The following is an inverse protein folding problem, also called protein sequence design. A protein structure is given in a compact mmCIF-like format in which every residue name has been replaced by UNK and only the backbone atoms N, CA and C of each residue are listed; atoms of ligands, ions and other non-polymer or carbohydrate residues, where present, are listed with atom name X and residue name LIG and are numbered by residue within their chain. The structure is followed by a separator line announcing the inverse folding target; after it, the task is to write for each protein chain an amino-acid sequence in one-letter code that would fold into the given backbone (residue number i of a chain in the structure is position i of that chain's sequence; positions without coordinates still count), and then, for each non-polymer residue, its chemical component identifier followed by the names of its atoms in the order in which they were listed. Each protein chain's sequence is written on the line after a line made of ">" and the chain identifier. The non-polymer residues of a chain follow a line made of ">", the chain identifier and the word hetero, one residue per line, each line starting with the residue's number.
data_IF_590551503793
#
_entry.id   IF_590551503793
#
_cell.length_a   1.000
_cell.length_b   1.000
_cell.length_c   1.000
_cell.angle_alpha   90.00
_cell.angle_beta   90.00
_cell.angle_gamma   90.00
#
_symmetry.space_group_name_H-M   'P 1'
#
loop_
_entity.id
_entity.type
_entity.pdbx_description
1 polymer ?
#
# COMPACT_ATOMS: atom_id res chain seq x y z
N UNK A 1 -10.97 -33.04 15.25
CA UNK A 1 -10.94 -32.42 16.71
C UNK A 1 -12.47 -31.88 17.20
N UNK A 2 -12.66 -32.84 18.41
CA UNK A 2 -14.11 -33.04 18.55
C UNK A 2 -14.57 -31.51 19.65
N UNK A 3 -15.62 -31.19 19.22
CA UNK A 3 -16.07 -29.62 19.88
C UNK A 3 -16.09 -30.03 21.43
N UNK A 4 -15.62 -30.88 22.17
CA UNK A 4 -15.27 -30.64 23.39
C UNK A 4 -14.05 -30.61 23.60
N UNK A 5 -12.87 -31.02 22.61
CA UNK A 5 -11.33 -30.36 22.82
C UNK A 5 -11.39 -29.17 22.27
N UNK A 6 -12.11 -28.52 21.45
CA UNK A 6 -11.81 -26.90 21.06
C UNK A 6 -12.76 -26.34 22.39
N UNK A 7 -13.52 -26.78 23.13
CA UNK A 7 -13.81 -25.82 24.28
C UNK A 7 -13.14 -25.86 25.67
N UNK A 8 -12.49 -27.34 26.07
CA UNK A 8 -11.10 -27.14 26.86
C UNK A 8 -10.52 -26.86 26.46
N UNK A 9 -10.26 -26.52 25.26
CA UNK A 9 -8.65 -25.82 24.69
C UNK A 9 -8.68 -23.80 25.25
N UNK A 10 -10.35 -23.45 25.10
CA UNK A 10 -10.63 -22.69 25.27
C UNK A 10 -11.23 -22.09 26.50
N UNK A 11 -11.55 -22.99 27.50
CA UNK A 11 -11.29 -22.81 28.88
C UNK A 11 -9.48 -22.81 29.58
N UNK A 12 -8.77 -23.45 29.00
CA UNK A 12 -7.36 -23.50 29.38
C UNK A 12 -6.84 -22.41 29.02
N UNK A 13 -6.91 -21.73 28.10
CA UNK A 13 -6.59 -20.65 27.77
C UNK A 13 -6.96 -19.23 28.28
N UNK A 14 -8.67 -19.56 29.06
CA UNK A 14 -8.83 -18.26 29.71
C UNK A 14 -8.99 -18.71 31.56
N UNK A 15 -9.10 -19.74 31.92
CA UNK A 15 -8.73 -19.64 33.18
C UNK A 15 -6.93 -19.77 33.07
N UNK A 16 -6.03 -19.66 32.68
CA UNK A 16 -4.90 -20.77 33.04
C UNK A 16 -4.78 -22.10 33.42
N UNK A 17 -4.09 -22.48 33.41
CA UNK A 17 -3.54 -24.14 33.71
C UNK A 17 -4.36 -23.91 35.18
N UNK A 18 -4.94 -24.65 35.40
CA UNK A 18 -5.42 -25.19 36.61
C UNK A 18 -4.31 -25.77 37.62
N UNK A 19 -3.91 -25.50 39.03
CA UNK A 19 -2.50 -26.09 39.51
C UNK A 19 -3.29 -27.50 40.03
N UNK A 20 -4.28 -28.18 39.87
CA UNK A 20 -4.95 -29.17 40.22
C UNK A 20 -4.75 -30.23 38.92
N UNK A 21 -4.47 -30.08 37.57
CA UNK A 21 -4.31 -30.58 36.67
C UNK A 21 -2.92 -30.57 36.70
N UNK A 22 -2.20 -32.23 37.00
CA UNK A 22 -0.70 -32.57 36.92
C UNK A 22 -1.16 -32.84 35.49
N UNK A 23 -0.82 -32.34 33.98
CA UNK A 23 -0.48 -32.72 32.82
C UNK A 23 1.05 -32.16 32.96
N UNK A 24 1.81 -33.75 32.72
CA UNK A 24 3.29 -33.35 33.07
C UNK A 24 4.27 -32.51 32.35
N UNK A 25 3.62 -31.30 31.76
CA UNK A 25 4.73 -30.06 30.91
C UNK A 25 4.88 -29.57 32.29
N UNK A 26 6.21 -29.39 32.06
CA UNK A 26 7.21 -28.68 32.98
C UNK A 26 6.23 -27.18 33.12
N UNK A 27 6.03 -26.60 33.88
CA UNK A 27 6.12 -25.06 34.14
C UNK A 27 6.35 -24.45 33.49
N UNK A 28 6.82 -23.86 32.24
CA UNK A 28 7.89 -23.11 31.93
C UNK A 28 7.63 -22.04 32.73
N UNK A 29 9.05 -21.40 33.20
CA UNK A 29 8.87 -19.92 33.89
C UNK A 29 8.80 -18.94 32.62
N UNK A 30 7.64 -17.92 32.97
CA UNK A 30 7.55 -16.67 32.15
C UNK A 30 9.24 -15.67 32.34
N UNK A 31 9.89 -16.16 32.55
CA UNK A 31 11.19 -15.40 32.12
C UNK A 31 12.30 -16.15 31.41
N UNK A 32 11.66 -16.98 30.74
CA UNK A 32 12.25 -18.07 29.57
C UNK A 32 12.93 -17.16 28.43
N UNK A 33 13.84 -16.76 28.01
CA UNK A 33 14.22 -16.32 26.26
C UNK A 33 13.22 -16.80 25.11
N UNK A 34 12.32 -18.21 24.78
CA UNK A 34 11.29 -18.46 24.40
C UNK A 34 9.88 -17.70 23.92
N UNK A 35 10.02 -17.18 25.49
CA UNK A 35 8.89 -16.38 25.43
C UNK A 35 8.93 -15.22 24.65
N UNK A 36 7.76 -14.66 24.12
CA UNK A 36 7.81 -13.32 23.42
C UNK A 36 7.34 -12.22 25.03
N UNK A 37 8.20 -11.59 25.26
CA UNK A 37 8.48 -10.35 26.54
C UNK A 37 7.59 -9.35 25.67
N UNK A 38 6.84 -9.27 24.31
CA UNK A 38 6.41 -7.98 24.34
C UNK A 38 4.93 -8.50 24.21
N UNK A 39 5.06 -9.98 23.95
CA UNK A 39 2.89 -10.68 23.92
C UNK A 39 2.98 -10.52 25.71
N UNK A 40 3.78 -10.37 26.76
CA UNK A 40 3.30 -10.16 28.28
C UNK A 40 2.85 -9.05 28.30
N UNK A 41 3.82 -8.09 27.47
CA UNK A 41 3.28 -6.52 27.77
C UNK A 41 2.16 -6.48 26.90
N UNK A 42 1.54 -7.12 26.04
CA UNK A 42 0.68 -7.00 25.32
C UNK A 42 0.80 -6.55 24.18
N UNK A 43 1.88 -5.97 23.49
CA UNK A 43 2.22 -5.15 22.43
C UNK A 43 3.43 -5.87 21.50
N UNK A 44 3.01 -6.95 21.26
CA UNK A 44 3.82 -7.94 20.02
C UNK A 44 2.92 -7.62 18.84
N UNK A 45 4.00 -6.94 17.61
CA UNK A 45 3.61 -6.50 16.36
C UNK A 45 2.86 -7.55 15.88
N UNK A 46 3.22 -9.05 15.94
CA UNK A 46 2.60 -10.15 15.21
C UNK A 46 1.16 -10.88 16.04
N UNK A 47 0.82 -10.17 16.56
CA UNK A 47 -0.07 -10.34 17.45
C UNK A 47 -1.36 -9.10 17.10
N UNK A 48 -0.92 -7.90 17.19
CA UNK A 48 -1.61 -6.67 17.00
C UNK A 48 -1.86 -6.68 15.48
N UNK A 49 -1.20 -7.05 14.64
CA UNK A 49 -1.41 -6.96 13.23
C UNK A 49 -1.74 -7.95 12.65
N UNK A 50 -2.34 -9.59 13.02
CA UNK A 50 -2.87 -10.45 12.64
C UNK A 50 -4.28 -9.95 12.02
N UNK A 51 -3.97 -10.38 10.97
CA UNK A 51 -5.16 -10.34 10.32
C UNK A 51 -5.75 -8.75 9.59
N UNK A 52 -4.38 -8.09 9.32
CA UNK A 52 -4.47 -6.65 8.40
C UNK A 52 -3.56 -7.36 7.60
N UNK A 53 -3.97 -6.00 6.31
CA UNK A 53 -3.20 -6.48 5.14
C UNK A 53 -1.63 -6.56 5.72
N UNK A 54 -0.94 -5.99 6.52
CA UNK A 54 0.44 -5.91 6.71
C UNK A 54 0.73 -7.06 7.77
N UNK A 55 0.23 -8.15 7.89
CA UNK A 55 0.08 -9.13 8.65
C UNK A 55 1.75 -9.86 8.66
N UNK A 56 2.43 -10.21 9.42
CA UNK A 56 3.87 -10.37 9.42
C UNK A 56 3.60 -11.76 9.67
N UNK A 57 2.73 -12.68 10.11
CA UNK A 57 2.37 -14.22 10.48
C UNK A 57 2.67 -14.58 11.41
N UNK A 58 2.62 -15.60 11.83
CA UNK A 58 2.83 -16.17 13.08
C UNK A 58 4.11 -15.53 14.42
N UNK A 59 4.09 -15.37 15.19
CA UNK A 59 5.53 -14.76 16.26
C UNK A 59 6.19 -16.25 16.02
N UNK A 60 7.73 -15.96 16.06
CA UNK A 60 8.66 -17.18 16.10
C UNK A 60 8.60 -17.59 17.63
N UNK A 61 8.49 -16.74 18.66
CA UNK A 61 8.52 -17.10 20.25
C UNK A 61 6.56 -17.39 20.58
N UNK A 62 6.64 -17.88 21.95
CA UNK A 62 5.73 -18.63 22.40
C UNK A 62 4.51 -17.36 22.81
N UNK A 63 3.87 -17.22 22.37
CA UNK A 63 2.43 -16.50 23.19
C UNK A 63 1.54 -17.39 23.71
N UNK A 64 1.53 -17.10 25.36
CA UNK A 64 0.73 -18.10 25.90
C UNK A 64 0.22 -16.99 26.40
N UNK A 65 -1.34 -16.68 27.12
CA UNK A 65 -1.91 -16.02 27.69
C UNK A 65 -2.22 -16.21 29.38
N UNK A 66 -1.92 -17.84 29.71
CA UNK A 66 -1.43 -17.91 31.08
C UNK A 66 -0.29 -17.22 31.55
N UNK A 67 0.75 -17.38 31.02
CA UNK A 67 2.07 -16.48 31.36
C UNK A 67 1.81 -15.20 31.17
N UNK A 68 1.09 -14.42 30.77
CA UNK A 68 0.90 -13.29 30.46
C UNK A 68 -0.13 -13.15 31.84
N UNK A 69 -0.79 -13.63 32.41
CA UNK A 69 -1.87 -13.78 33.79
C UNK A 69 -0.62 -13.87 34.64
N UNK A 70 0.11 -14.59 34.82
CA UNK A 70 1.34 -14.72 35.84
C UNK A 70 2.51 -13.12 35.74
N UNK A 71 2.77 -13.07 34.51
CA UNK A 71 3.84 -11.98 34.65
C UNK A 71 2.81 -10.34 34.96
N UNK A 72 1.45 -10.52 34.54
CA UNK A 72 0.83 -8.93 34.92
C UNK A 72 0.80 -9.10 36.98
N UNK A 73 0.29 -10.66 37.73
CA UNK A 73 0.75 -10.89 39.07
C UNK A 73 1.76 -10.27 39.48
N UNK A 74 3.23 -10.68 38.95
CA UNK A 74 4.63 -10.35 39.25
C UNK A 74 5.43 -9.20 38.81
N UNK A 75 4.39 -8.57 38.07
CA UNK A 75 4.58 -6.79 37.59
C UNK A 75 4.61 -5.90 38.90
N UNK A 76 3.13 -6.44 39.70
CA UNK A 76 2.47 -5.67 40.69
C UNK A 76 3.64 -5.38 42.39
N UNK A 77 5.04 -6.91 42.26
CA UNK A 77 5.43 -7.07 42.88
C UNK A 77 6.61 -6.26 42.65
N UNK A 78 7.49 -6.87 41.91
CA UNK A 78 8.54 -6.17 40.79
C UNK A 78 8.60 -5.95 38.86
N UNK A 79 9.57 -5.02 39.23
CA UNK A 79 9.44 -4.69 37.53
C UNK A 79 11.01 -5.23 37.01
N UNK A 80 10.85 -6.24 35.96
CA UNK A 80 11.47 -6.96 35.08
C UNK A 80 11.68 -6.33 34.04
N UNK A 81 12.16 -5.12 34.12
CA UNK A 81 12.10 -4.41 32.83
C UNK A 81 12.10 -4.39 31.39
N UNK A 82 11.19 -5.37 31.14
CA UNK A 82 10.87 -5.99 29.79
C UNK A 82 10.48 -4.70 28.90
N UNK A 83 10.18 -3.79 29.08
CA UNK A 83 9.86 -2.90 28.41
C UNK A 83 11.09 -2.02 27.40
N UNK A 84 12.66 -2.16 28.30
CA UNK A 84 13.47 -2.25 27.60
C UNK A 84 13.45 -2.62 25.93
N UNK A 85 13.85 -4.18 26.17
CA UNK A 85 13.61 -5.06 25.04
C UNK A 85 12.72 -5.07 24.18
N UNK A 86 11.43 -4.84 24.58
CA UNK A 86 9.85 -4.49 23.77
C UNK A 86 10.01 -3.05 22.81
N UNK A 87 10.99 -2.26 23.60
CA UNK A 87 11.15 -0.60 22.86
C UNK A 87 11.76 -0.94 22.05
N UNK A 88 13.70 -1.61 21.81
CA UNK A 88 14.39 -2.07 21.11
C UNK A 88 13.54 -2.97 19.76
N UNK A 89 12.74 -3.66 19.64
CA UNK A 89 12.03 -4.28 18.61
C UNK A 89 11.09 -3.51 18.07
N UNK A 90 10.28 -2.80 18.93
CA UNK A 90 9.13 -1.72 18.17
C UNK A 90 10.22 -0.75 17.32
N UNK A 91 11.06 -0.34 17.98
CA UNK A 91 12.33 1.14 17.47
C UNK A 91 12.66 0.22 15.95
N UNK A 92 13.07 -1.02 15.68
CA UNK A 92 13.24 -1.83 14.74
C UNK A 92 12.09 -2.00 13.56
N UNK A 93 10.78 -2.15 14.29
CA UNK A 93 9.91 -2.46 13.30
C UNK A 93 9.42 -1.33 12.73
N UNK A 94 9.48 -0.32 13.69
CA UNK A 94 9.52 1.12 13.17
C UNK A 94 9.76 1.52 12.02
N UNK A 95 11.37 1.81 11.77
CA UNK A 95 12.35 1.85 10.67
C UNK A 95 11.92 0.87 9.79
N UNK A 96 11.40 -0.38 9.84
CA UNK A 96 10.76 -1.49 8.55
C UNK A 96 9.27 -0.50 7.73
N UNK A 97 8.81 -0.24 8.59
CA UNK A 97 7.74 0.46 8.00
C UNK A 97 7.35 1.71 7.92
N UNK A 98 8.24 2.74 7.98
CA UNK A 98 8.97 3.93 7.78
C UNK A 98 9.50 3.54 6.03
N UNK A 99 10.30 2.85 6.03
CA UNK A 99 11.25 2.21 4.81
C UNK A 99 10.39 1.91 3.84
N UNK A 100 9.08 1.06 4.21
CA UNK A 100 8.29 0.72 3.38
C UNK A 100 7.38 1.62 2.75
N UNK A 101 6.83 2.97 3.98
CA UNK A 101 5.98 3.57 3.54
C UNK A 101 7.11 4.78 2.62
N UNK A 102 8.02 4.90 2.71
CA UNK A 102 8.90 5.51 1.74
C UNK A 102 9.20 4.99 0.53
N UNK A 103 9.18 3.61 0.45
CA UNK A 103 9.41 3.16 -0.90
C UNK A 103 7.52 3.25 -1.68
N UNK A 104 6.65 2.89 -1.00
CA UNK A 104 5.34 3.40 -1.68
C UNK A 104 4.97 4.90 -2.10
N UNK A 105 5.59 5.30 -0.68
CA UNK A 105 5.66 7.41 -1.29
C UNK A 105 6.55 7.47 -3.03
N UNK A 106 7.41 6.84 -2.67
CA UNK A 106 8.53 6.92 -3.65
C UNK A 106 7.76 6.23 -5.02
N UNK A 107 7.14 4.92 -5.33
CA UNK A 107 6.32 4.45 -6.08
C UNK A 107 5.16 5.26 -6.70
N UNK A 108 4.85 5.94 -5.62
CA UNK A 108 3.53 6.81 -6.24
C UNK A 108 3.82 7.72 -6.70
N UNK A 109 4.66 8.64 -6.08
CA UNK A 109 5.25 9.89 -7.07
C UNK A 109 6.19 9.55 -8.31
N UNK A 110 6.45 8.22 -8.71
CA UNK A 110 7.09 8.54 -9.68
C UNK A 110 6.21 8.21 -10.60
N UNK A 111 4.89 6.87 -10.56
CA UNK A 111 3.84 7.13 -11.49
C UNK A 111 2.60 8.31 -11.78
N UNK A 112 3.08 8.96 -10.61
CA UNK A 112 2.56 10.60 -10.80
C UNK A 112 3.15 11.25 -11.89
N UNK A 113 4.41 11.40 -11.42
CA UNK A 113 5.69 12.16 -12.84
C UNK A 113 4.90 11.59 -14.18
N UNK A 114 5.53 10.11 -14.31
CA UNK A 114 5.06 9.89 -15.46
C UNK A 114 3.71 9.94 -16.24
N UNK A 115 2.83 9.79 -15.44
CA UNK A 115 1.56 10.28 -15.44
C UNK A 115 1.42 12.31 -16.43
N UNK A 116 1.82 12.26 -15.58
CA UNK A 116 1.88 14.11 -15.91
C UNK A 116 2.56 14.13 -16.71
N UNK A 117 3.99 13.69 -17.16
CA UNK A 117 4.52 13.78 -18.68
C UNK A 117 3.65 13.50 -19.68
N UNK A 118 3.44 12.03 -19.58
CA UNK A 118 2.76 11.93 -20.66
C UNK A 118 1.49 12.47 -20.99
N UNK A 119 0.52 12.88 -19.62
CA UNK A 119 -0.50 13.76 -20.27
C UNK A 119 -0.02 15.58 -20.63
N UNK A 120 1.40 16.18 -20.16
CA UNK A 120 1.84 16.89 -21.17
C UNK A 120 2.20 16.85 -22.89
N UNK A 121 2.90 15.94 -22.76
CA UNK A 121 3.22 15.51 -24.37
C UNK A 121 1.99 15.24 -25.10
N UNK A 122 0.80 14.56 -24.46
CA UNK A 122 -0.37 14.59 -25.49
C UNK A 122 -1.12 15.72 -25.92
N UNK A 123 -0.63 16.89 -24.72
CA UNK A 123 -1.32 18.26 -24.86
C UNK A 123 -0.62 19.03 -25.89
N UNK A 124 1.37 18.81 -25.95
CA UNK A 124 1.51 19.41 -26.70
C UNK A 124 1.75 19.20 -28.04
N UNK A 125 1.41 17.42 -28.16
CA UNK A 125 0.98 17.11 -29.68
C UNK A 125 -0.48 18.04 -30.16
N UNK A 126 -1.43 17.64 -28.87
CA UNK A 126 -3.25 18.19 -29.30
C UNK A 126 -2.89 19.93 -29.85
N UNK A 127 -1.93 20.74 -29.28
CA UNK A 127 -1.43 21.94 -29.45
C UNK A 127 -1.04 22.51 -30.47
N UNK A 128 0.10 21.48 -31.08
CA UNK A 128 1.01 21.28 -32.11
C UNK A 128 0.18 21.22 -34.00
N UNK A 129 -0.85 20.40 -33.17
CA UNK A 129 -2.21 19.97 -34.66
C UNK A 129 -2.79 21.33 -34.64
N UNK A 130 -3.22 21.77 -33.05
CA UNK A 130 -3.93 23.13 -33.59
C UNK A 130 -3.23 23.87 -34.22
N UNK A 131 -1.93 24.42 -33.81
CA UNK A 131 -1.11 25.97 -34.43
C UNK A 131 -1.06 25.12 -36.82
N UNK A 132 -1.05 23.73 -36.67
CA UNK A 132 -0.51 23.46 -38.07
C UNK A 132 -2.16 23.74 -38.60
N UNK A 133 -3.13 22.76 -38.15
CA UNK A 133 -4.37 23.48 -38.84
C UNK A 133 -4.56 24.98 -38.75
N UNK A 134 -4.07 25.88 -38.05
CA UNK A 134 -4.75 27.03 -38.12
C UNK A 134 -3.70 27.90 -38.84
N UNK A 135 -2.56 27.25 -39.45
CA UNK A 135 -1.47 27.87 -40.55
C UNK A 135 -2.31 27.13 -41.95
N UNK A 136 -2.66 26.34 -42.29
CA UNK A 136 -2.73 25.90 -43.57
C UNK A 136 -4.52 26.03 -43.66
N UNK A 137 -5.18 26.31 -42.55
CA UNK A 137 -6.34 27.07 -42.93
C UNK A 137 -6.12 28.67 -43.30
N UNK A 138 -5.21 29.84 -42.65
CA UNK A 138 -4.71 30.84 -43.05
C UNK A 138 -4.44 31.02 -44.78
N UNK A 139 -3.26 29.79 -45.05
CA UNK A 139 -2.90 29.65 -46.50
C UNK A 139 -4.17 29.38 -47.55
N UNK A 140 -5.14 28.39 -46.88
CA UNK A 140 -6.33 28.32 -47.88
C UNK A 140 -6.97 29.08 -48.30
N UNK A 141 -7.34 29.56 -47.48
CA UNK A 141 -8.12 31.06 -47.51
C UNK A 141 -7.44 31.71 -48.46
N UNK A 142 -6.45 32.63 -48.34
CA UNK A 142 -5.66 33.30 -49.27
C UNK A 142 -4.98 32.72 -50.62
N UNK A 143 -5.17 31.64 -51.14
CA UNK A 143 -5.41 30.94 -52.35
C UNK A 143 -6.56 30.84 -53.02
N UNK A 144 -7.02 30.86 -51.77
CA UNK A 144 -8.70 31.07 -52.23
C UNK A 144 -9.54 32.52 -52.74
N UNK A 145 -8.80 33.53 -52.24
CA UNK A 145 -9.10 34.85 -52.32
C UNK A 145 -8.08 35.64 -53.98
N UNK A 146 -7.17 34.64 -54.19
CA UNK A 146 -6.28 34.95 -55.19
C UNK A 146 -7.00 34.06 -56.41
N UNK A 147 -8.07 33.49 -56.25
CA UNK A 147 -8.90 32.85 -57.32
C UNK A 147 -8.11 31.26 -57.98
N UNK A 148 -6.72 30.76 -57.20
CA UNK A 148 -6.28 29.45 -57.22
C UNK A 148 -7.07 28.35 -56.35
N UNK A 149 -7.83 28.20 -57.09
CA UNK A 149 -8.67 27.22 -56.82
C UNK A 149 -8.54 25.69 -56.42
N UNK A 150 -7.75 25.24 -57.43
CA UNK A 150 -7.09 23.55 -57.80
C UNK A 150 -6.46 23.86 -56.40
N UNK A 151 -5.06 24.87 -55.91
CA UNK A 151 -3.98 24.62 -55.01
C UNK A 151 -5.13 25.18 -53.59
N UNK A 152 -5.90 25.35 -53.22
CA UNK A 152 -6.83 25.81 -52.33
C UNK A 152 -7.90 24.45 -52.01
N UNK A 153 -8.50 23.60 -53.11
CA UNK A 153 -9.34 22.72 -52.61
C UNK A 153 -7.89 21.14 -51.84
N UNK A 154 -6.75 21.41 -52.66
CA UNK A 154 -5.76 20.31 -52.40
C UNK A 154 -5.35 20.41 -51.00
N UNK A 155 -5.05 22.29 -50.11
CA UNK A 155 -5.08 22.00 -49.21
C UNK A 155 -5.93 22.04 -48.17
N UNK A 156 -7.58 22.28 -48.51
CA UNK A 156 -8.56 21.80 -47.69
C UNK A 156 -8.67 20.47 -47.43
N UNK A 157 -8.32 19.53 -48.38
CA UNK A 157 -8.20 17.85 -47.92
C UNK A 157 -7.45 17.86 -47.50
N UNK A 158 -5.96 18.57 -47.37
CA UNK A 158 -4.65 18.38 -46.26
C UNK A 158 -5.42 18.67 -44.52
N UNK A 159 -6.02 19.93 -44.62
CA UNK A 159 -7.10 20.13 -43.65
C UNK A 159 -7.81 19.09 -42.98
N UNK A 160 -8.27 18.75 -43.76
CA UNK A 160 -9.41 17.60 -43.29
C UNK A 160 -8.95 16.18 -42.55
N UNK A 161 -7.75 15.94 -43.25
CA UNK A 161 -6.92 15.13 -42.66
C UNK A 161 -5.90 14.89 -41.36
N UNK A 162 -5.78 16.63 -41.02
CA UNK A 162 -5.52 17.00 -40.01
C UNK A 162 -6.34 17.20 -38.92
N UNK A 163 -7.61 17.02 -39.37
CA UNK A 163 -8.48 17.33 -38.31
C UNK A 163 -9.07 16.19 -38.36
N UNK A 164 -8.81 15.45 -38.70
CA UNK A 164 -9.46 13.73 -38.43
C UNK A 164 -7.94 13.47 -37.46
N UNK A 165 -6.99 13.57 -37.48
CA UNK A 165 -5.71 13.67 -36.69
C UNK A 165 -5.88 13.80 -35.30
N UNK A 166 -6.46 15.48 -35.55
CA UNK A 166 -6.70 15.92 -33.83
C UNK A 166 -7.85 15.68 -33.44
N UNK A 167 -8.89 15.20 -34.07
CA UNK A 167 -10.16 14.16 -33.54
C UNK A 167 -10.22 12.83 -32.99
N UNK A 168 -8.83 12.32 -33.24
CA UNK A 168 -8.45 11.22 -32.56
C UNK A 168 -7.62 11.35 -31.36
N UNK A 169 -6.82 11.86 -31.65
CA UNK A 169 -5.68 12.84 -30.52
C UNK A 169 -6.53 13.14 -29.48
N UNK A 170 -8.02 13.93 -29.56
CA UNK A 170 -8.34 14.71 -28.61
C UNK A 170 -9.52 13.74 -27.94
N UNK A 171 -9.89 12.39 -28.90
CA UNK A 171 -10.55 11.47 -27.93
C UNK A 171 -9.63 10.61 -27.71
N UNK A 172 -7.86 10.28 -27.78
CA UNK A 172 -7.54 9.93 -26.85
C UNK A 172 -6.97 10.37 -25.57
N UNK A 173 -7.07 11.69 -25.70
CA UNK A 173 -7.59 12.38 -24.40
C UNK A 173 -8.17 12.60 -23.49
N UNK A 174 -9.48 12.12 -24.22
CA UNK A 174 -10.84 12.70 -22.86
C UNK A 174 -10.44 11.55 -21.98
N UNK A 175 -10.61 12.57 -21.05
CA UNK A 175 -10.55 11.97 -19.35
C UNK A 175 -11.39 11.20 -18.60
N UNK A 176 -12.54 10.56 -20.09
CA UNK A 176 -13.29 9.68 -19.73
C UNK A 176 -12.88 8.38 -20.14
N UNK A 177 -12.20 8.24 -20.05
CA UNK A 177 -11.75 7.17 -21.10
C UNK A 177 -10.83 5.99 -19.76
N UNK A 178 -10.56 6.32 -18.52
CA UNK A 178 -10.08 5.75 -17.41
C UNK A 178 -10.89 5.65 -16.20
#
# INVERSE_FOLDING_TARGET
>A
MSAVDQMRDMINQLMGTDPSIDDGRERMPFTDARICRNFLLGCCPHDVLASTRMDMGECQKIHDVALRADFERSQKEKDYFYDLDAYEVLERFFYDCDRKMEIAKKKLAETQEELSQEATEKAEKVLELNENIGKTLAEAEKLGNEGRVEESLALMEKLETLKKEKQDADVSFSPLSF
#
